data_IF_151815352107
#
_entry.id   IF_151815352107
#
_cell.length_a   1.000
_cell.length_b   1.000
_cell.length_c   1.000
_cell.angle_alpha   90.00
_cell.angle_beta   90.00
_cell.angle_gamma   90.00
#
_symmetry.space_group_name_H-M   'P 1'
#
loop_
_entity.id
_entity.type
_entity.pdbx_description
1 polymer ?
#
# COMPACT_ATOMS: atom_id res chain seq x y z
N UNK A 1 -14.95 -2.92 -16.10
CA UNK A 1 -15.02 -3.98 -16.50
C UNK A 1 -13.32 -4.75 -16.47
N UNK A 2 -12.11 -3.75 -17.12
CA UNK A 2 -11.15 -4.11 -16.94
C UNK A 2 -10.18 -4.01 -15.40
N UNK A 3 -10.87 -3.41 -14.63
CA UNK A 3 -9.82 -2.94 -13.00
C UNK A 3 -9.94 -4.69 -12.23
N UNK A 4 -11.49 -5.23 -12.29
CA UNK A 4 -11.76 -6.38 -11.52
C UNK A 4 -10.98 -7.61 -12.14
N UNK A 5 -11.54 -7.81 -13.41
CA UNK A 5 -10.66 -8.78 -13.92
C UNK A 5 -8.83 -8.83 -13.54
N UNK A 6 -8.66 -7.23 -13.57
CA UNK A 6 -6.87 -7.70 -13.66
C UNK A 6 -6.64 -7.33 -12.00
N UNK A 7 -7.31 -7.45 -11.04
CA UNK A 7 -7.12 -7.76 -9.62
C UNK A 7 -7.08 -9.21 -9.34
N UNK A 8 -7.91 -9.93 -10.22
CA UNK A 8 -8.25 -11.09 -9.73
C UNK A 8 -7.15 -12.19 -10.40
N UNK A 9 -6.62 -11.73 -11.72
CA UNK A 9 -5.17 -12.55 -12.17
C UNK A 9 -3.92 -11.74 -11.71
N UNK A 10 -3.96 -10.82 -10.70
CA UNK A 10 -2.91 -10.39 -10.09
C UNK A 10 -2.65 -10.99 -8.82
N UNK A 11 -3.82 -11.43 -8.43
CA UNK A 11 -3.96 -11.54 -6.57
C UNK A 11 -3.00 -12.66 -6.36
N UNK A 12 -2.95 -13.43 -7.08
CA UNK A 12 -1.91 -14.82 -6.72
C UNK A 12 -0.45 -14.44 -6.58
N UNK A 13 0.60 -13.23 -7.26
CA UNK A 13 0.98 -12.83 -6.75
C UNK A 13 1.30 -11.79 -5.95
N UNK A 14 0.14 -11.35 -5.71
CA UNK A 14 0.22 -9.86 -4.48
C UNK A 14 0.30 -11.21 -3.34
N UNK A 15 -0.60 -12.33 -3.10
CA UNK A 15 -0.35 -13.20 -2.19
C UNK A 15 1.15 -13.72 -1.59
N UNK A 16 1.39 -14.11 -2.47
CA UNK A 16 2.68 -14.52 -2.81
C UNK A 16 3.87 -13.43 -2.20
N UNK A 17 3.71 -12.37 -2.26
CA UNK A 17 4.52 -11.24 -1.86
C UNK A 17 4.54 -10.90 -0.22
N UNK A 18 3.28 -10.97 0.23
CA UNK A 18 2.63 -10.30 1.27
C UNK A 18 3.21 -11.05 1.94
N UNK A 19 2.79 -13.05 1.61
CA UNK A 19 3.66 -14.06 2.82
C UNK A 19 5.24 -13.90 2.80
N UNK A 20 5.85 -13.92 1.89
CA UNK A 20 7.34 -13.36 1.78
C UNK A 20 7.54 -11.90 2.79
N UNK A 21 6.90 -11.20 2.55
CA UNK A 21 6.76 -10.00 3.86
C UNK A 21 6.54 -10.01 4.92
N UNK A 22 5.58 -11.10 5.17
CA UNK A 22 5.27 -11.61 6.29
C UNK A 22 6.44 -12.29 7.26
N UNK A 23 6.43 -13.27 6.78
CA UNK A 23 7.10 -14.47 7.14
C UNK A 23 8.63 -15.15 6.80
N UNK A 24 9.07 -13.70 5.90
CA UNK A 24 10.60 -14.03 5.08
C UNK A 24 10.97 -14.89 4.51
N UNK A 25 10.11 -16.20 3.93
CA UNK A 25 10.26 -17.38 3.55
C UNK A 25 10.77 -17.09 2.11
N UNK A 26 11.58 -18.13 1.61
CA UNK A 26 12.02 -18.21 0.39
C UNK A 26 10.85 -18.20 -0.86
N UNK A 27 10.85 -17.84 -2.14
CA UNK A 27 9.99 -17.57 -2.94
C UNK A 27 9.44 -18.44 -3.14
N UNK A 28 10.17 -19.63 -3.09
CA UNK A 28 10.21 -21.10 -3.70
C UNK A 28 9.15 -22.11 -2.50
N UNK A 29 9.60 -21.54 -1.20
CA UNK A 29 8.90 -21.90 -0.09
C UNK A 29 7.03 -21.23 -0.20
N UNK A 30 7.57 -20.14 -0.16
CA UNK A 30 5.52 -19.47 -0.37
C UNK A 30 5.35 -20.33 -1.29
N UNK A 31 5.82 -20.08 -2.87
CA UNK A 31 5.02 -20.96 -3.63
C UNK A 31 4.18 -22.49 -3.10
N UNK A 32 5.47 -23.12 -3.21
CA UNK A 32 5.15 -24.80 -2.28
C UNK A 32 4.08 -24.84 -0.94
N UNK A 33 4.22 -23.65 -0.58
CA UNK A 33 3.14 -23.79 0.57
C UNK A 33 1.73 -23.54 0.18
N UNK A 34 1.67 -22.16 -0.92
CA UNK A 34 -0.01 -22.11 -1.77
C UNK A 34 -0.47 -23.36 -2.80
N UNK A 35 0.77 -23.90 -2.99
CA UNK A 35 -0.11 -24.97 -3.73
C UNK A 35 -0.02 -26.48 -3.15
N UNK A 36 0.36 -26.49 -1.69
CA UNK A 36 0.00 -27.18 -0.63
C UNK A 36 -1.19 -26.69 0.08
N UNK A 37 -1.78 -25.83 0.01
CA UNK A 37 -2.91 -24.82 0.39
C UNK A 37 -4.48 -25.44 -0.34
N UNK A 38 -3.87 -25.39 -1.82
CA UNK A 38 -5.45 -25.70 -2.94
C UNK A 38 -5.48 -24.36 -3.39
N UNK A 39 -5.80 -24.41 -4.76
CA UNK A 39 -6.57 -23.30 -5.65
C UNK A 39 -7.96 -23.05 -5.04
N UNK A 40 -8.68 -23.23 -3.94
CA UNK A 40 -9.80 -22.74 -3.55
C UNK A 40 -9.23 -21.53 -2.38
N UNK A 41 -7.96 -22.18 -1.90
CA UNK A 41 -7.39 -20.36 -0.98
C UNK A 41 -6.63 -19.96 -1.14
N UNK A 42 -6.21 -19.92 -2.66
CA UNK A 42 -5.20 -19.04 -3.29
C UNK A 42 -6.35 -17.56 -3.79
N UNK A 43 -7.41 -18.01 -3.83
CA UNK A 43 -8.19 -16.71 -4.05
C UNK A 43 -9.07 -16.40 -2.65
N UNK A 44 -8.91 -16.66 -1.52
CA UNK A 44 -8.84 -16.58 -0.15
C UNK A 44 -8.19 -14.59 0.04
N UNK A 45 -9.47 -13.97 0.46
CA UNK A 45 -8.79 -12.25 0.75
C UNK A 45 -8.91 -12.04 -0.64
N UNK A 46 -9.35 -12.36 -1.69
CA UNK A 46 -9.36 -11.69 -3.08
C UNK A 46 -11.08 -10.91 -2.55
N UNK A 47 -11.86 -10.61 -1.46
CA UNK A 47 -13.05 -9.80 -1.70
C UNK A 47 -13.12 -8.43 -1.18
N UNK A 48 -11.95 -8.32 0.64
CA UNK A 48 -11.32 -7.38 0.59
C UNK A 48 -11.22 -6.29 -0.72
N UNK A 49 -9.86 -6.40 -1.69
CA UNK A 49 -9.30 -5.76 -2.53
C UNK A 49 -10.36 -5.15 -3.68
N UNK A 50 -11.04 -5.87 -4.25
CA UNK A 50 -12.37 -5.95 -4.98
C UNK A 50 -13.45 -4.94 -4.25
N UNK A 51 -13.84 -5.23 -3.08
CA UNK A 51 -13.93 -3.86 -2.50
C UNK A 51 -13.56 -2.93 -2.09
N UNK A 52 -12.48 -2.72 -2.01
CA UNK A 52 -11.54 -1.30 -1.88
C UNK A 52 -11.87 -0.95 -3.87
N UNK A 53 -11.54 -1.29 -4.30
CA UNK A 53 -11.51 -0.86 -5.41
C UNK A 53 -12.53 -0.30 -6.27
N UNK A 54 -13.62 -0.78 -5.52
CA UNK A 54 -14.92 -0.59 -6.26
C UNK A 54 -15.17 1.04 -5.59
N UNK A 55 -15.06 0.87 -4.03
CA UNK A 55 -15.46 1.67 -3.38
C UNK A 55 -14.54 2.94 -3.55
N UNK A 56 -13.34 3.09 -4.32
CA UNK A 56 -12.46 3.75 -3.95
C UNK A 56 -12.35 4.64 -5.21
N UNK A 57 -13.12 4.31 -6.45
CA UNK A 57 -13.77 4.97 -7.53
C UNK A 57 -14.79 5.98 -6.68
N UNK A 58 -15.92 5.40 -6.31
CA UNK A 58 -17.11 6.48 -5.57
C UNK A 58 -16.77 6.76 -4.34
N UNK A 59 -16.32 6.98 -3.52
CA UNK A 59 -15.69 7.50 -2.60
C UNK A 59 -14.77 8.74 -2.40
N UNK A 60 -13.75 8.29 -3.45
CA UNK A 60 -12.49 9.38 -3.54
C UNK A 60 -13.12 10.59 -4.33
N UNK A 61 -13.77 10.07 -5.63
CA UNK A 61 -13.98 11.47 -6.52
C UNK A 61 -15.14 12.30 -5.57
N UNK A 62 -15.59 11.73 -5.07
CA UNK A 62 -17.30 12.30 -4.44
C UNK A 62 -16.58 12.89 -3.29
N UNK A 63 -15.67 12.98 -2.35
CA UNK A 63 -15.22 12.93 -1.21
C UNK A 63 -14.17 14.40 -1.88
N UNK A 64 -13.45 13.83 -2.76
CA UNK A 64 -12.55 14.49 -3.30
C UNK A 64 -13.17 16.17 -3.50
N UNK A 65 -14.11 16.03 -5.03
CA UNK A 65 -14.73 16.98 -5.45
C UNK A 65 -15.64 17.78 -4.32
N UNK A 66 -15.86 17.58 -3.37
CA UNK A 66 -16.86 17.70 -2.42
C UNK A 66 -15.72 18.76 -1.11
N UNK A 67 -14.48 18.25 -1.30
CA UNK A 67 -13.87 18.50 0.04
C UNK A 67 -13.02 20.10 -0.74
N UNK A 68 -12.37 20.14 -2.14
CA UNK A 68 -11.82 20.96 -2.81
C UNK A 68 -13.12 22.15 -3.56
N UNK A 69 -14.24 21.66 -3.62
CA UNK A 69 -15.32 22.64 -3.51
C UNK A 69 -15.48 23.65 -2.31
N UNK A 70 -15.97 22.32 -0.77
CA UNK A 70 -15.62 23.44 0.47
C UNK A 70 -14.41 24.26 0.79
N UNK A 71 -13.31 23.76 0.34
CA UNK A 71 -11.93 24.76 0.44
C UNK A 71 -11.45 25.59 -0.18
N UNK A 72 -12.09 25.82 -1.56
CA UNK A 72 -11.85 26.73 -2.55
C UNK A 72 -12.33 28.01 -1.95
N UNK A 73 -13.70 28.19 -1.52
CA UNK A 73 -14.20 29.59 -1.22
C UNK A 73 -13.64 30.05 0.19
N UNK A 74 -13.14 29.19 1.16
CA UNK A 74 -12.66 29.69 2.54
C UNK A 74 -11.04 30.14 2.44
N UNK A 75 -10.21 29.68 1.99
CA UNK A 75 -9.00 29.39 1.96
C UNK A 75 -8.37 30.35 1.38
N UNK A 76 -9.01 31.15 0.02
CA UNK A 76 -7.71 32.13 -0.24
C UNK A 76 -7.70 33.38 0.73
N UNK A 77 -8.48 33.69 1.84
CA UNK A 77 -8.30 34.99 2.71
C UNK A 77 -7.34 33.97 4.17
N UNK A 78 -6.57 33.33 4.17
CA UNK A 78 -5.96 32.84 5.31
C UNK A 78 -4.49 32.02 4.84
N UNK A 79 -4.54 31.32 3.72
CA UNK A 79 -3.14 30.87 3.38
C UNK A 79 -2.58 30.71 2.00
N UNK A 80 -1.35 30.33 1.65
CA UNK A 80 -0.84 30.93 0.21
C UNK A 80 -1.17 29.88 -0.56
N UNK A 81 -1.43 30.02 -1.87
CA UNK A 81 -2.30 29.51 -2.67
C UNK A 81 -1.53 28.23 -3.46
N UNK A 82 -0.23 27.75 -2.84
CA UNK A 82 0.58 26.80 -3.01
C UNK A 82 -0.02 25.67 -1.59
N UNK A 83 -0.43 26.25 -0.37
CA UNK A 83 -0.41 24.87 0.32
C UNK A 83 -1.97 24.83 0.45
N UNK A 84 -2.79 25.24 -0.53
CA UNK A 84 -4.10 24.44 -0.35
C UNK A 84 -4.21 23.37 -0.72
N UNK A 85 -3.58 23.14 -2.52
CA UNK A 85 -3.54 21.71 -2.43
C UNK A 85 -2.96 20.86 -1.88
N UNK A 86 -2.08 20.84 -0.99
CA UNK A 86 -1.15 20.10 -0.01
C UNK A 86 -1.92 19.70 1.34
N UNK A 87 -2.52 20.61 1.77
CA UNK A 87 -3.28 20.65 2.70
C UNK A 87 -4.96 19.82 2.49
N UNK A 88 -5.38 20.05 1.20
CA UNK A 88 -6.49 19.25 0.40
C UNK A 88 -6.04 17.75 0.37
N UNK A 89 -4.63 17.61 -0.40
CA UNK A 89 -4.24 16.41 -0.70
C UNK A 89 -4.12 15.65 1.26
N UNK A 90 -3.40 16.27 1.45
CA UNK A 90 -3.64 15.49 3.05
C UNK A 90 -4.58 15.12 4.37
N UNK A 91 -5.56 16.39 3.77
CA UNK A 91 -7.10 15.99 4.21
C UNK A 91 -7.56 14.89 3.60
N UNK A 92 -7.67 14.93 2.32
CA UNK A 92 -8.29 13.42 1.53
C UNK A 92 -7.28 12.10 1.69
N UNK A 93 -6.14 12.12 1.80
CA UNK A 93 -5.04 10.89 2.41
C UNK A 93 -5.42 10.56 4.17
N UNK A 94 -6.03 11.67 4.72
CA UNK A 94 -6.15 10.82 5.94
C UNK A 94 -7.87 10.21 6.01
N UNK A 95 -8.47 11.20 5.09
CA UNK A 95 -9.72 10.19 5.19
C UNK A 95 -9.88 8.91 4.31
N UNK A 96 -9.22 8.66 3.48
CA UNK A 96 -8.92 7.27 2.56
C UNK A 96 -8.07 7.06 3.32
N UNK A 97 -7.20 6.86 4.50
CA UNK A 97 -6.76 6.18 5.62
C UNK A 97 -7.80 5.48 6.11
N UNK A 98 -8.31 6.32 7.50
CA UNK A 98 -9.51 6.07 7.72
C UNK A 98 -9.95 5.31 7.18
N UNK A 99 -11.35 5.25 6.13
CA UNK A 99 -12.08 4.40 5.44
C UNK A 99 -11.37 3.12 5.00
N UNK A 100 -10.14 3.23 4.22
CA UNK A 100 -10.17 1.80 3.53
C UNK A 100 -8.30 1.32 4.66
N UNK A 101 -7.88 1.79 5.28
CA UNK A 101 -7.08 0.62 6.60
C UNK A 101 -7.74 -0.60 7.28
N UNK A 102 -9.39 -0.63 7.63
CA UNK A 102 -10.18 -1.51 7.97
C UNK A 102 -9.82 -2.72 6.95
N UNK A 103 -10.37 -2.08 5.38
CA UNK A 103 -10.22 -2.85 4.74
C UNK A 103 -8.80 -3.35 4.50
N UNK A 104 -7.46 -3.09 4.40
CA UNK A 104 -6.44 -3.35 4.45
C UNK A 104 -5.98 -4.34 5.52
N UNK A 105 -6.60 -4.24 6.72
CA UNK A 105 -6.54 -4.79 7.84
C UNK A 105 -7.05 -6.16 8.21
N UNK A 106 -8.27 -6.51 7.22
CA UNK A 106 -9.24 -7.51 7.40
C UNK A 106 -8.49 -8.28 5.84
N UNK A 107 -7.98 -7.88 4.98
CA UNK A 107 -7.18 -8.55 3.58
C UNK A 107 -6.08 -9.01 4.45
N UNK A 108 -5.16 -7.82 4.73
CA UNK A 108 -3.82 -8.68 5.74
C UNK A 108 -3.96 -9.82 6.94
N UNK A 109 -5.07 -10.31 7.53
CA UNK A 109 -5.34 -11.25 8.11
C UNK A 109 -5.74 -12.22 7.62
N UNK A 110 -6.50 -11.92 6.52
CA UNK A 110 -6.74 -13.39 5.73
C UNK A 110 -6.20 -13.58 5.07
N UNK A 111 -5.09 -13.04 4.26
CA UNK A 111 -3.64 -13.53 3.48
C UNK A 111 -2.86 -14.25 4.43
N UNK A 112 -3.08 -14.03 5.70
CA UNK A 112 -1.91 -14.65 6.59
C UNK A 112 -2.61 -15.85 6.98
N UNK A 113 -1.85 -17.26 6.62
CA UNK A 113 -2.65 -18.36 6.54
C UNK A 113 -2.05 -19.04 8.19
N UNK A 114 -1.03 -18.55 9.20
CA UNK A 114 -1.21 -18.76 10.18
C UNK A 114 -2.03 -18.48 11.23
N UNK A 115 -3.41 -17.69 10.62
CA UNK A 115 -4.49 -17.34 11.20
C UNK A 115 -5.78 -18.84 10.60
N UNK A 116 -5.00 -19.41 9.33
CA UNK A 116 -6.41 -20.25 9.57
C UNK A 116 -7.13 -21.39 9.97
N UNK A 117 -6.20 -21.37 11.30
CA UNK A 117 -6.90 -22.33 12.41
C UNK A 117 -7.83 -21.73 13.46
N UNK A 118 -7.75 -20.63 13.67
CA UNK A 118 -8.38 -19.99 14.44
C UNK A 118 -9.58 -19.13 13.66
N UNK A 119 -9.33 -18.69 12.56
CA UNK A 119 -9.82 -17.70 11.86
C UNK A 119 -10.66 -17.96 10.21
N UNK A 120 -11.23 -19.13 10.17
CA UNK A 120 -11.69 -19.49 8.84
C UNK A 120 -12.50 -19.16 7.81
N UNK A 121 -13.20 -17.90 8.45
CA UNK A 121 -14.06 -17.50 7.68
C UNK A 121 -14.23 -15.43 8.17
N UNK A 122 -14.21 -14.98 7.01
CA UNK A 122 -14.32 -13.58 7.05
C UNK A 122 -15.42 -12.49 8.42
N UNK A 123 -16.27 -13.61 8.76
CA UNK A 123 -17.52 -13.18 9.80
C UNK A 123 -16.79 -13.75 10.62
N UNK A 124 -15.80 -14.32 11.17
CA UNK A 124 -15.26 -14.68 12.41
C UNK A 124 -14.24 -13.54 12.68
N UNK A 125 -13.50 -13.24 11.71
CA UNK A 125 -12.32 -12.31 11.62
C UNK A 125 -13.59 -11.14 12.23
N UNK A 126 -14.44 -10.69 11.56
CA UNK A 126 -15.52 -9.31 11.81
C UNK A 126 -15.66 -9.64 13.23
N UNK A 127 -16.42 -10.77 13.34
CA UNK A 127 -17.15 -10.59 15.00
C UNK A 127 -15.64 -10.76 15.90
N UNK A 128 -14.01 -11.13 15.81
CA UNK A 128 -13.34 -11.19 16.08
C UNK A 128 -12.84 -9.87 16.63
N UNK A 129 -12.62 -8.81 15.73
CA UNK A 129 -12.46 -7.81 15.52
C UNK A 129 -13.72 -6.52 16.50
N UNK A 130 -15.13 -7.00 16.61
CA UNK A 130 -15.52 -5.96 17.05
C UNK A 130 -15.40 -6.92 18.76
N UNK A 131 -15.30 -7.52 19.00
CA UNK A 131 -14.83 -7.64 20.32
C UNK A 131 -13.61 -7.17 21.05
N UNK A 132 -12.86 -6.77 20.30
CA UNK A 132 -11.86 -6.03 20.60
C UNK A 132 -11.95 -4.57 20.41
N UNK A 133 -11.32 -3.91 20.95
CA UNK A 133 -11.48 -2.41 20.88
C UNK A 133 -11.56 -1.66 19.63
N UNK A 134 -12.04 -0.66 19.37
CA UNK A 134 -12.43 0.08 18.06
C UNK A 134 -10.53 0.11 17.22
N UNK A 135 -9.83 0.84 18.41
CA UNK A 135 -7.88 1.02 18.25
C UNK A 135 -7.32 -0.23 17.86
N UNK A 136 -8.21 -1.32 18.53
CA UNK A 136 -6.78 -2.61 18.57
C UNK A 136 -7.43 -3.68 17.59
N UNK A 137 -8.85 -3.29 17.06
CA UNK A 137 -9.46 -4.22 16.40
C UNK A 137 -9.58 -4.01 15.05
N UNK A 138 -9.72 -2.43 14.36
CA UNK A 138 -9.63 -1.91 13.04
C UNK A 138 -8.47 -0.86 12.76
N UNK A 139 -8.17 -0.40 13.55
CA UNK A 139 -7.78 0.71 13.36
C UNK A 139 -5.67 0.95 14.26
N UNK A 140 -5.56 -0.67 14.09
CA UNK A 140 -4.17 -1.09 14.97
C UNK A 140 -3.22 -0.72 13.30
N UNK A 141 -1.86 -0.12 13.56
CA UNK A 141 -1.56 0.05 12.94
C UNK A 141 -1.65 1.54 11.95
N UNK A 142 -2.98 2.44 11.98
CA UNK A 142 -2.78 3.35 11.45
C UNK A 142 -1.91 4.40 11.97
N UNK A 143 -1.10 4.69 12.94
CA UNK A 143 -0.09 6.04 12.59
C UNK A 143 0.98 5.44 11.37
N UNK A 144 1.91 4.09 11.99
CA UNK A 144 2.69 3.99 10.87
C UNK A 144 2.05 3.73 9.27
N UNK A 145 1.05 3.62 8.55
CA UNK A 145 0.68 3.08 7.60
C UNK A 145 0.15 4.81 7.12
N UNK A 146 -0.06 5.57 7.94
CA UNK A 146 -0.24 7.20 8.01
C UNK A 146 1.06 7.91 7.40
N UNK A 147 2.10 7.65 8.14
CA UNK A 147 3.52 7.82 8.27
C UNK A 147 3.98 7.00 6.74
N UNK A 148 3.48 6.18 6.42
CA UNK A 148 4.34 5.34 5.24
C UNK A 148 3.70 5.89 3.78
N UNK A 149 2.05 6.40 4.08
CA UNK A 149 1.64 6.84 2.92
C UNK A 149 2.21 8.46 2.73
N UNK A 150 2.02 9.09 4.09
CA UNK A 150 2.93 10.32 3.82
C UNK A 150 4.69 10.82 3.39
N UNK A 151 5.32 9.82 4.00
CA UNK A 151 6.19 9.54 3.25
C UNK A 151 6.59 9.47 1.98
N UNK A 152 5.64 8.58 1.41
CA UNK A 152 5.91 7.98 0.34
C UNK A 152 5.53 9.13 -0.75
N UNK A 153 4.16 9.47 -0.36
CA UNK A 153 3.87 10.86 -1.40
C UNK A 153 5.01 12.10 -1.47
N UNK A 154 5.77 12.31 0.07
CA UNK A 154 6.47 13.12 -0.36
C UNK A 154 7.80 13.24 -0.90
N UNK A 155 7.91 11.80 -0.91
CA UNK A 155 8.97 11.46 -1.72
C UNK A 155 8.93 11.44 -3.26
N UNK A 156 7.32 10.92 -3.27
CA UNK A 156 6.79 10.91 -5.03
C UNK A 156 6.83 12.53 -5.41
N UNK A 157 6.34 13.24 -4.97
CA UNK A 157 6.47 14.45 -5.48
C UNK A 157 7.84 15.40 -4.97
N UNK A 158 8.80 15.10 -4.16
CA UNK A 158 9.60 15.62 -4.30
C UNK A 158 10.91 15.22 -5.09
N UNK A 159 11.04 14.30 -5.72
CA UNK A 159 11.59 13.46 -6.71
C UNK A 159 10.80 13.67 -8.41
N UNK A 160 10.02 13.46 -8.61
CA UNK A 160 8.78 13.89 -9.69
C UNK A 160 9.29 15.12 -10.49
N UNK A 161 9.92 16.68 -9.60
CA UNK A 161 10.17 17.56 -10.34
C UNK A 161 11.86 17.41 -10.68
N UNK A 162 12.86 16.88 -9.96
CA UNK A 162 14.57 16.98 -10.40
C UNK A 162 14.57 15.77 -11.63
N UNK A 163 13.87 14.69 -11.74
CA UNK A 163 13.48 13.24 -12.59
C UNK A 163 13.13 14.06 -13.83
N UNK A 164 11.89 14.59 -14.00
CA UNK A 164 11.37 15.41 -14.88
C UNK A 164 12.04 16.11 -15.74
N UNK A 165 13.53 16.82 -15.13
CA UNK A 165 13.93 17.28 -15.56
C UNK A 165 15.16 17.13 -16.14
N UNK A 166 16.06 15.84 -15.13
CA UNK A 166 17.05 14.85 -16.05
C UNK A 166 16.31 14.30 -17.29
N UNK A 167 14.86 13.99 -17.23
CA UNK A 167 14.82 13.51 -18.71
C UNK A 167 14.54 13.86 -19.65
N UNK A 168 13.81 14.69 -19.23
CA UNK A 168 14.22 16.36 -20.54
C UNK A 168 15.56 16.67 -21.40
N UNK A 169 16.63 16.17 -20.99
CA UNK A 169 18.22 16.40 -21.08
C UNK A 169 18.43 15.40 -21.92
N UNK A 170 17.90 14.62 -21.50
CA UNK A 170 18.64 13.26 -22.54
C UNK A 170 18.03 12.42 -23.72
N UNK A 171 17.44 13.33 -24.76
CA UNK A 171 16.94 13.20 -26.24
C UNK A 171 16.45 11.47 -26.22
N UNK A 172 16.39 11.25 -24.98
CA UNK A 172 15.66 9.78 -25.36
C UNK A 172 14.15 9.40 -26.01
N UNK A 173 13.77 8.07 -26.34
CA UNK A 173 12.69 7.80 -26.51
C UNK A 173 11.66 8.26 -25.08
N UNK A 174 10.56 9.24 -25.57
CA UNK A 174 9.62 9.78 -24.59
C UNK A 174 9.21 8.46 -23.71
N UNK A 175 8.52 7.69 -24.20
CA UNK A 175 8.56 6.63 -23.51
C UNK A 175 9.25 5.72 -22.40
N UNK A 176 10.75 5.56 -23.29
CA UNK A 176 11.13 4.53 -22.14
C UNK A 176 11.79 5.46 -21.44
N UNK A 177 12.05 6.70 -21.30
CA UNK A 177 12.64 7.61 -20.75
C UNK A 177 11.36 7.98 -19.43
N UNK A 178 10.43 7.68 -19.58
CA UNK A 178 9.37 8.03 -18.79
C UNK A 178 9.06 7.16 -18.05
N UNK A 179 9.61 5.52 -18.65
CA UNK A 179 9.38 4.24 -18.09
C UNK A 179 10.39 4.08 -17.26
N UNK A 180 11.56 4.54 -17.32
CA UNK A 180 13.06 4.49 -16.33
C UNK A 180 13.02 5.10 -15.16
N UNK A 181 12.45 6.67 -15.40
CA UNK A 181 12.34 7.61 -14.46
C UNK A 181 10.97 7.03 -13.45
N UNK A 182 9.83 6.02 -13.88
CA UNK A 182 9.24 5.90 -12.99
C UNK A 182 9.65 4.57 -11.79
N UNK A 183 10.79 3.52 -12.51
CA UNK A 183 10.98 3.05 -12.06
C UNK A 183 12.11 3.34 -10.60
N UNK A 184 13.48 4.14 -11.55
CA UNK A 184 13.90 4.81 -10.64
C UNK A 184 13.43 5.78 -9.27
N UNK A 185 12.50 6.52 -9.50
CA UNK A 185 11.85 6.94 -8.63
C UNK A 185 11.30 5.82 -7.41
N UNK A 186 10.52 4.92 -8.16
CA UNK A 186 9.82 3.76 -7.16
C UNK A 186 11.22 3.43 -6.43
N UNK A 187 12.18 2.69 -7.06
CA UNK A 187 13.11 2.43 -6.73
C UNK A 187 13.86 3.24 -5.00
N UNK A 188 13.80 4.21 -5.36
CA UNK A 188 14.65 5.46 -4.46
C UNK A 188 13.23 5.72 -2.97
N UNK A 189 11.70 5.39 -3.46
CA UNK A 189 11.40 5.83 -2.49
C UNK A 189 10.64 4.37 -1.94
N UNK A 190 10.76 3.03 -2.60
CA UNK A 190 10.19 2.18 -1.76
C UNK A 190 11.49 1.21 -1.00
N UNK A 191 12.77 1.83 -1.10
CA UNK A 191 14.16 1.00 -0.29
C UNK A 191 13.56 2.00 0.77
N UNK A 192 13.91 2.94 1.38
CA UNK A 192 13.57 3.23 2.48
C UNK A 192 12.22 3.10 3.46
N UNK A 193 11.32 3.32 2.47
CA UNK A 193 10.12 3.15 3.27
C UNK A 193 9.58 0.77 3.22
N UNK A 194 10.48 0.49 2.92
CA UNK A 194 10.34 -1.35 2.96
C UNK A 194 10.23 -1.52 4.52
N UNK A 195 10.85 -1.07 5.24
CA UNK A 195 11.26 -1.38 6.60
C UNK A 195 9.72 -1.40 7.46
N UNK A 196 9.31 0.35 7.10
CA UNK A 196 7.81 0.92 7.58
C UNK A 196 6.69 -0.05 6.94
N UNK A 197 7.07 -0.38 5.75
CA UNK A 197 6.05 -1.74 5.35
C UNK A 197 5.65 -2.45 5.63
N UNK A 198 6.91 -3.64 5.83
CA UNK A 198 6.99 -4.73 7.10
C UNK A 198 5.91 -4.42 8.43
N UNK A 199 6.56 -3.34 8.62
CA UNK A 199 6.16 -3.27 9.83
C UNK A 199 4.45 -3.15 10.27
N UNK A 200 4.42 -1.99 9.40
CA UNK A 200 3.10 -1.82 9.18
C UNK A 200 2.18 -3.76 8.94
N UNK A 201 2.75 -4.44 7.78
CA UNK A 201 1.58 -5.17 7.55
C UNK A 201 2.18 -6.53 8.64
N UNK A 202 3.01 -6.49 9.21
CA UNK A 202 2.93 -7.31 10.60
C UNK A 202 1.99 -7.27 11.82
N UNK A 203 1.80 -6.17 12.03
CA UNK A 203 0.79 -5.52 13.17
C UNK A 203 -0.45 -5.53 12.43
N UNK A 204 -0.64 -5.22 11.20
CA UNK A 204 -2.09 -5.09 10.60
C UNK A 204 -2.09 -7.04 10.73
N UNK A 205 -0.99 -7.71 10.21
CA UNK A 205 -1.56 -9.36 9.98
C UNK A 205 -2.15 -10.04 11.55
N UNK A 206 -1.76 -9.15 13.06
CA UNK A 206 -1.69 -9.71 14.20
C UNK A 206 -3.05 -9.45 14.28
N UNK A 207 -3.82 -10.67 14.88
CA UNK A 207 -5.27 -10.32 15.66
C UNK A 207 -4.78 -10.99 17.10
N UNK A 208 -5.59 -10.17 17.95
CA UNK A 208 -5.45 -10.77 19.42
C UNK A 208 -3.82 -10.09 20.11
N UNK A 209 -3.98 -10.12 21.11
CA UNK A 209 -3.20 -9.19 22.12
C UNK A 209 -2.94 -7.84 22.43
N UNK A 210 -2.43 -7.42 23.53
CA UNK A 210 -2.35 -6.07 23.51
C UNK A 210 -1.51 -5.33 22.46
N UNK A 211 -2.75 -4.39 22.41
CA UNK A 211 -2.03 -3.00 21.40
C UNK A 211 -0.75 -2.22 22.03
N UNK A 212 0.91 -3.18 21.89
CA UNK A 212 2.00 -3.16 22.17
C UNK A 212 1.95 -1.78 20.79
N UNK A 213 2.28 -0.49 21.53
CA UNK A 213 2.52 0.55 20.51
C UNK A 213 3.67 0.30 19.72
N UNK A 214 3.29 1.39 18.31
CA UNK A 214 4.40 1.08 17.44
C UNK A 214 5.99 0.72 17.91
N UNK A 215 6.69 1.53 18.83
CA UNK A 215 7.96 0.86 19.18
C UNK A 215 8.03 -0.13 20.06
N UNK A 216 7.17 -0.74 21.00
CA UNK A 216 7.61 -1.97 21.07
C UNK A 216 6.92 -2.95 20.11
N UNK A 217 6.22 -2.67 18.97
CA UNK A 217 5.98 -3.59 18.26
C UNK A 217 7.13 -3.77 16.70
N UNK A 218 7.41 -2.35 16.51
CA UNK A 218 8.83 -2.50 15.80
C UNK A 218 10.09 -3.48 16.81
N UNK A 219 10.20 -3.36 18.30
CA UNK A 219 10.85 -3.85 19.07
C UNK A 219 11.16 -4.96 18.71
N UNK A 220 9.67 -5.94 18.67
CA UNK A 220 9.19 -7.24 18.75
C UNK A 220 9.75 -7.77 17.18
N UNK A 221 9.64 -7.16 16.39
CA UNK A 221 9.94 -7.24 14.88
C UNK A 221 11.18 -7.63 14.78
N UNK A 222 11.88 -6.63 15.23
CA UNK A 222 13.71 -6.22 15.34
C UNK A 222 13.73 -7.41 15.95
N UNK A 223 12.95 -8.32 17.14
CA UNK A 223 13.96 -9.10 17.92
C UNK A 223 13.58 -10.51 17.07
N UNK A 224 12.16 -10.73 16.27
CA UNK A 224 12.07 -11.60 15.91
C UNK A 224 12.59 -12.11 14.11
N UNK A 225 13.51 -10.83 13.70
CA UNK A 225 14.26 -10.84 12.75
C UNK A 225 15.76 -11.05 13.08
N UNK A 226 16.00 -11.50 14.09
CA UNK A 226 17.02 -11.35 14.69
C UNK A 226 18.33 -10.52 14.33
N UNK A 227 18.13 -9.40 14.80
CA UNK A 227 18.58 -7.79 14.36
C UNK A 227 19.37 -7.60 12.98
N UNK A 228 18.83 -8.68 11.94
CA UNK A 228 19.08 -8.93 10.57
C UNK A 228 18.73 -7.93 9.86
N UNK A 229 19.13 -6.64 9.34
CA UNK A 229 18.79 -6.36 8.34
C UNK A 229 18.59 -6.93 6.64
N UNK A 230 19.02 -7.86 6.35
CA UNK A 230 18.74 -9.04 5.48
C UNK A 230 17.95 -9.89 5.60
N UNK A 231 17.55 -9.85 6.74
CA UNK A 231 15.97 -10.59 6.90
C UNK A 231 15.42 -9.84 7.46
N UNK A 232 15.34 -8.46 7.59
CA UNK A 232 14.24 -7.11 7.41
C UNK A 232 13.91 -7.00 5.87
N UNK A 233 15.23 -7.33 5.14
CA UNK A 233 14.88 -6.64 3.50
C UNK A 233 14.78 -7.93 2.85
N UNK A 234 14.89 -8.93 3.93
CA UNK A 234 13.95 -10.66 2.67
C UNK A 234 12.09 -10.38 2.39
N UNK A 235 12.65 -10.58 0.55
CA UNK A 235 11.74 -10.13 0.75
C UNK A 235 11.34 -8.99 -0.16
N UNK A 236 12.29 -7.99 0.29
CA UNK A 236 11.93 -6.18 -0.28
C UNK A 236 12.43 -6.75 -1.95
N UNK A 237 13.54 -7.03 -2.22
CA UNK A 237 13.39 -7.28 -3.47
C UNK A 237 12.11 -7.41 -4.75
N UNK A 238 11.80 -8.43 -4.38
CA UNK A 238 10.77 -8.88 -4.89
C UNK A 238 9.37 -7.65 -4.73
N UNK A 239 9.19 -6.68 -3.91
CA UNK A 239 8.32 -5.59 -3.62
C UNK A 239 8.57 -4.47 -4.15
N UNK A 240 10.04 -4.43 -4.19
CA UNK A 240 10.63 -2.97 -4.66
C UNK A 240 10.76 -3.02 -6.13
N UNK A 241 10.97 -4.57 -6.97
CA UNK A 241 10.95 -4.93 -8.66
C UNK A 241 9.54 -4.84 -8.70
N UNK A 242 8.69 -5.11 -7.76
CA UNK A 242 6.96 -5.25 -8.61
C UNK A 242 6.71 -3.66 -8.49
N UNK A 243 7.18 -2.82 -7.42
CA UNK A 243 6.40 -1.58 -7.32
C UNK A 243 7.42 -0.98 -8.37
N UNK A 244 8.51 -1.06 -8.70
CA UNK A 244 9.31 -0.33 -10.17
C UNK A 244 8.19 -0.47 -11.58
N UNK A 245 8.16 -1.78 -11.70
CA UNK A 245 7.42 -2.00 -13.11
C UNK A 245 6.10 -1.69 -13.11
N UNK A 246 5.57 -1.67 -11.88
CA UNK A 246 4.15 -1.29 -11.99
C UNK A 246 4.13 0.40 -11.93
N UNK A 247 5.02 1.06 -10.87
CA UNK A 247 4.67 2.77 -11.06
C UNK A 247 5.90 3.06 -12.87
N UNK A 248 6.52 2.55 -13.21
CA UNK A 248 7.46 2.34 -14.59
C UNK A 248 5.82 2.59 -15.38
N UNK A 249 5.69 1.61 -15.76
CA UNK A 249 4.27 1.15 -16.95
C UNK A 249 3.28 2.33 -16.36
N UNK A 250 2.66 2.95 -15.23
CA UNK A 250 1.95 4.24 -14.75
C UNK A 250 2.14 5.59 -15.57
N UNK A 251 3.95 5.57 -15.41
CA UNK A 251 4.59 7.01 -15.43
C UNK A 251 4.53 6.87 -17.17
N UNK A 252 4.70 5.75 -17.76
CA UNK A 252 4.89 5.41 -19.02
C UNK A 252 3.37 5.67 -19.95
N UNK A 253 2.36 5.36 -19.58
CA UNK A 253 1.04 5.38 -19.84
C UNK A 253 0.57 7.09 -19.38
N UNK A 254 0.98 7.16 -18.15
CA UNK A 254 0.15 8.73 -18.11
C UNK A 254 1.11 9.69 -18.86
N UNK A 255 2.21 9.77 -19.45
CA UNK A 255 3.09 10.85 -20.23
C UNK A 255 2.36 10.48 -21.34
N UNK A 256 2.34 9.33 -22.22
CA UNK A 256 1.18 9.29 -23.41
C UNK A 256 0.15 9.82 -23.53
N UNK A 257 -0.88 9.33 -22.50
CA UNK A 257 -1.93 10.37 -22.49
C UNK A 257 -2.00 11.56 -22.23
N UNK A 258 -1.39 12.45 -21.65
CA UNK A 258 -0.61 13.63 -21.69
C UNK A 258 -0.42 14.48 -23.18
N UNK A 259 0.52 13.57 -23.43
CA UNK A 259 0.80 14.11 -25.08
C UNK A 259 -0.48 14.06 -25.87
N UNK A 260 -1.50 13.04 -26.18
CA UNK A 260 -2.63 12.87 -26.77
C UNK A 260 -3.82 14.09 -26.41
N UNK A 261 -3.67 14.86 -25.19
CA UNK A 261 -4.68 15.55 -25.09
C UNK A 261 -4.06 16.80 -24.76
N UNK A 262 -2.93 17.36 -25.01
CA UNK A 262 -2.20 18.58 -25.79
C UNK A 262 -1.82 18.55 -27.60
#
# INVERSE_FOLDING_TARGET
MSSLTCTVITFPVYKTVFRQQLHSTLIREAVLQLYEEGLLKLYRGVVPPLLMKTLQGTILFGFQNTLLQKLSPGAESYFPRAMLPALAGLGTGLVECLFFTPFERVQSILQNSGNDRNLPTLSKIVGRMRSETLANGWYRAFLPTLTRNALGSSLYFGLKDPLSRLLREQDCPPVASSFVSGMVSSFVISLPLYPLSVLVANMQAQVGGDNLGVRASWHQLWQKRQRSLVLLYRGGSLVILRSCISWGITTAIYDQLTKRSG
#
